data_IF_016456238361
#
_entry.id   IF_016456238361
#
_cell.length_a   1.000
_cell.length_b   1.000
_cell.length_c   1.000
_cell.angle_alpha   90.00
_cell.angle_beta   90.00
_cell.angle_gamma   90.00
#
_symmetry.space_group_name_H-M   'P 1'
#
loop_
_entity.id
_entity.type
_entity.pdbx_description
1 polymer ?
#
# COMPACT_ATOMS: atom_id res chain seq x y z
N UNK A 1 3.24 -28.42 11.31
CA UNK A 1 1.83 -28.68 10.95
C UNK A 1 0.84 -28.22 11.61
N UNK A 2 0.51 -28.34 13.06
CA UNK A 2 -0.57 -28.15 13.74
C UNK A 2 -0.81 -26.92 14.12
N UNK A 3 0.50 -25.50 14.06
CA UNK A 3 0.59 -24.59 14.44
C UNK A 3 -0.68 -23.49 13.56
N UNK A 4 -0.49 -23.59 12.32
CA UNK A 4 -0.91 -22.86 11.02
C UNK A 4 -2.80 -23.27 11.23
N UNK A 5 -3.10 -24.58 11.66
CA UNK A 5 -4.40 -24.44 11.92
C UNK A 5 -5.10 -23.80 12.80
N UNK A 6 -4.34 -23.35 13.83
CA UNK A 6 -4.55 -23.06 15.32
C UNK A 6 -4.48 -21.60 15.17
N UNK A 7 -3.78 -20.72 14.12
CA UNK A 7 -3.52 -19.45 14.17
C UNK A 7 -4.77 -19.24 13.31
N UNK A 8 -5.27 -19.58 11.97
CA UNK A 8 -6.37 -19.23 11.51
C UNK A 8 -7.77 -19.74 12.42
N UNK A 9 -7.96 -20.33 13.33
CA UNK A 9 -9.11 -20.70 14.26
C UNK A 9 -9.35 -19.74 15.36
N UNK A 10 -7.50 -19.33 15.80
CA UNK A 10 -8.19 -18.25 16.71
C UNK A 10 -8.24 -16.63 16.34
N UNK A 11 -8.11 -16.32 14.93
CA UNK A 11 -8.63 -15.02 14.17
C UNK A 11 -10.40 -15.11 14.11
N UNK A 12 -10.27 -16.10 13.52
CA UNK A 12 -12.48 -16.39 12.89
C UNK A 12 -12.56 -16.49 14.39
N UNK A 13 -12.54 -17.25 15.65
CA UNK A 13 -13.21 -17.32 16.69
C UNK A 13 -13.17 -15.96 17.49
N UNK A 14 -11.94 -14.92 17.24
CA UNK A 14 -12.27 -13.71 17.60
C UNK A 14 -12.99 -12.56 16.99
N UNK A 15 -12.87 -13.21 15.40
CA UNK A 15 -13.93 -12.38 14.89
C UNK A 15 -15.17 -12.96 15.12
N UNK A 16 -16.05 -13.74 14.85
CA UNK A 16 -17.03 -14.50 15.46
C UNK A 16 -17.38 -13.19 16.68
N UNK A 17 -17.04 -13.85 17.76
CA UNK A 17 -16.66 -13.47 18.78
C UNK A 17 -17.00 -11.70 18.96
N UNK A 18 -16.18 -10.98 18.29
CA UNK A 18 -16.19 -9.27 18.36
C UNK A 18 -17.19 -8.98 17.00
N UNK A 19 -18.11 -9.87 16.32
CA UNK A 19 -18.54 -9.51 14.89
C UNK A 19 -19.71 -7.96 15.20
N UNK A 20 -19.95 -7.64 16.71
CA UNK A 20 -20.39 -6.79 16.92
C UNK A 20 -19.69 -5.31 16.37
N UNK A 21 -18.77 -5.30 17.54
CA UNK A 21 -17.64 -4.24 17.40
C UNK A 21 -17.22 -4.12 16.24
N UNK A 22 -16.73 -5.37 15.58
CA UNK A 22 -16.33 -4.79 13.97
C UNK A 22 -17.14 -3.89 13.06
N UNK A 23 -18.52 -4.63 13.28
CA UNK A 23 -19.78 -3.78 12.31
C UNK A 23 -20.27 -2.67 12.52
N UNK A 24 -19.94 -2.58 14.35
CA UNK A 24 -19.98 -0.70 14.46
C UNK A 24 -18.52 0.23 13.68
N UNK A 25 -17.31 -0.67 13.97
CA UNK A 25 -15.98 -0.05 13.61
C UNK A 25 -16.44 0.18 11.91
N UNK A 26 -16.24 -0.94 11.48
CA UNK A 26 -17.02 -0.62 9.70
C UNK A 26 -17.95 0.40 9.55
N UNK A 27 -18.82 0.21 10.09
CA UNK A 27 -20.15 1.36 10.05
C UNK A 27 -19.45 2.66 10.34
N UNK A 28 -18.78 3.34 10.95
CA UNK A 28 -18.02 4.47 11.59
C UNK A 28 -17.41 4.93 10.17
N UNK A 29 -16.64 3.71 10.45
CA UNK A 29 -15.46 3.88 8.66
C UNK A 29 -15.93 4.52 7.60
N UNK A 30 -16.84 3.77 7.28
CA UNK A 30 -17.75 3.38 5.83
C UNK A 30 -18.43 5.28 5.88
N UNK A 31 -19.34 5.79 7.64
CA UNK A 31 -19.69 7.29 7.39
C UNK A 31 -18.71 7.72 7.33
N UNK A 32 -17.48 8.01 8.09
CA UNK A 32 -16.68 8.73 7.78
C UNK A 32 -16.14 8.86 6.34
N UNK A 33 -15.50 7.65 6.16
CA UNK A 33 -15.62 8.04 4.03
C UNK A 33 -16.71 8.33 3.09
N UNK A 34 -17.61 8.56 3.53
CA UNK A 34 -18.95 8.76 2.85
C UNK A 34 -18.95 10.55 3.21
N UNK A 35 -18.75 10.48 4.57
CA UNK A 35 -18.87 12.11 4.83
C UNK A 35 -17.73 13.38 4.29
N UNK A 36 -16.69 12.20 4.36
CA UNK A 36 -15.35 12.97 3.70
C UNK A 36 -15.35 13.22 2.29
N UNK A 37 -16.44 12.05 1.25
CA UNK A 37 -16.78 12.22 -0.27
C UNK A 37 -17.25 13.40 -0.25
N UNK A 38 -18.75 13.33 0.73
CA UNK A 38 -19.39 14.34 0.38
C UNK A 38 -18.96 16.12 0.38
N UNK A 39 -18.12 16.16 2.02
CA UNK A 39 -17.47 16.98 1.68
C UNK A 39 -16.97 17.70 0.77
N UNK A 40 -15.94 16.99 0.02
CA UNK A 40 -14.96 17.31 -0.72
C UNK A 40 -15.87 17.21 -1.97
N UNK A 41 -16.81 16.77 -2.13
CA UNK A 41 -17.50 16.94 -3.73
C UNK A 41 -18.68 18.65 -3.19
N UNK A 42 -18.76 19.05 -2.04
CA UNK A 42 -19.45 20.26 -1.59
C UNK A 42 -18.37 21.19 -1.83
N UNK A 43 -17.37 20.90 -1.61
CA UNK A 43 -15.78 21.94 -1.40
C UNK A 43 -15.52 22.57 -3.20
N UNK A 44 -16.12 21.05 -4.04
CA UNK A 44 -15.36 21.11 -5.58
C UNK A 44 -17.05 22.14 -5.91
N UNK A 45 -18.12 21.72 -5.50
CA UNK A 45 -19.50 22.21 -6.35
C UNK A 45 -19.64 23.63 -5.81
N UNK A 46 -19.19 23.95 -4.42
CA UNK A 46 -19.30 25.38 -4.50
C UNK A 46 -18.13 26.48 -4.27
N UNK A 47 -17.09 26.01 -4.77
CA UNK A 47 -16.12 26.74 -4.99
C UNK A 47 -16.45 27.01 -6.52
N UNK A 48 -17.19 27.03 -7.61
CA UNK A 48 -17.18 26.89 -8.97
C UNK A 48 -15.71 26.33 -9.61
N UNK A 49 -15.28 25.61 -9.09
CA UNK A 49 -14.17 24.26 -9.76
C UNK A 49 -15.12 23.73 -10.54
N UNK A 50 -14.22 23.77 -12.20
CA UNK A 50 -15.13 23.13 -12.94
C UNK A 50 -14.79 21.12 -12.31
N UNK A 51 -15.43 21.31 -12.33
CA UNK A 51 -15.12 19.40 -11.60
C UNK A 51 -15.12 18.66 -13.83
N UNK A 52 -14.17 17.81 -13.95
CA UNK A 52 -14.07 17.57 -15.12
C UNK A 52 -14.83 15.65 -14.95
N UNK A 53 -15.74 15.81 -15.80
CA UNK A 53 -16.54 14.21 -15.37
C UNK A 53 -15.34 13.37 -15.92
N UNK A 54 -14.43 13.14 -16.65
CA UNK A 54 -13.66 12.56 -17.06
C UNK A 54 -12.86 12.05 -15.55
N UNK A 55 -12.72 12.38 -15.33
CA UNK A 55 -12.09 11.91 -14.06
C UNK A 55 -13.05 10.97 -12.86
N UNK A 56 -14.20 11.38 -13.05
CA UNK A 56 -15.18 10.35 -12.62
C UNK A 56 -14.96 8.80 -12.49
N UNK A 57 -14.38 8.60 -14.02
CA UNK A 57 -13.76 7.27 -14.31
C UNK A 57 -12.71 6.99 -13.61
N UNK A 58 -11.99 7.69 -13.28
CA UNK A 58 -10.67 7.10 -12.38
C UNK A 58 -11.59 6.69 -10.77
N UNK A 59 -12.66 6.90 -10.22
CA UNK A 59 -12.92 6.67 -8.62
C UNK A 59 -13.59 5.50 -9.13
N UNK A 60 -14.26 5.20 -10.08
CA UNK A 60 -14.36 3.62 -10.52
C UNK A 60 -14.03 2.77 -10.81
N UNK A 61 -12.76 2.95 -10.65
CA UNK A 61 -11.03 1.77 -11.35
C UNK A 61 -10.98 1.52 -9.77
N UNK A 62 -11.22 2.18 -8.96
CA UNK A 62 -10.35 1.54 -7.68
C UNK A 62 -11.12 0.57 -6.87
N UNK A 63 -12.59 0.50 -6.67
CA UNK A 63 -13.86 0.27 -6.29
C UNK A 63 -13.92 -1.31 -7.34
N UNK A 64 -13.50 -1.39 -8.91
CA UNK A 64 -13.72 -1.95 -9.61
C UNK A 64 -12.45 -3.02 -9.27
N UNK A 65 -11.25 -2.54 -8.89
CA UNK A 65 -9.84 -3.29 -9.08
C UNK A 65 -10.26 -3.70 -7.40
N UNK A 66 -10.19 -3.37 -6.85
CA UNK A 66 -10.53 -4.09 -5.42
C UNK A 66 -11.72 -5.17 -5.32
N UNK A 67 -12.45 -4.71 -6.00
CA UNK A 67 -13.43 -6.03 -6.15
C UNK A 67 -13.03 -7.47 -7.29
N UNK A 68 -12.36 -6.66 -7.91
CA UNK A 68 -11.49 -7.47 -9.03
C UNK A 68 -10.85 -8.39 -8.21
N UNK A 69 -9.78 -7.55 -7.09
CA UNK A 69 -9.15 -8.80 -6.31
C UNK A 69 -9.88 -9.50 -5.20
N UNK A 70 -10.95 -9.43 -4.55
CA UNK A 70 -11.61 -10.10 -3.91
C UNK A 70 -12.56 -11.29 -4.37
N UNK A 71 -12.86 -10.86 -6.02
CA UNK A 71 -14.36 -11.71 -6.46
C UNK A 71 -13.23 -12.22 -7.28
N UNK A 72 -13.78 -13.00 -8.13
CA UNK A 72 -13.27 -13.93 -9.16
C UNK A 72 -13.74 -13.41 -10.44
N UNK A 73 -13.15 -12.31 -10.81
CA UNK A 73 -13.82 -11.60 -12.01
C UNK A 73 -13.00 -12.15 -13.29
N UNK A 74 -12.08 -13.09 -13.07
CA UNK A 74 -11.22 -13.69 -14.11
C UNK A 74 -12.59 -15.35 -14.65
N UNK A 75 -12.50 -14.91 -16.06
CA UNK A 75 -13.57 -15.63 -16.15
C UNK A 75 -13.40 -17.05 -16.51
N UNK A 76 -11.81 -17.13 -16.95
CA UNK A 76 -11.30 -18.19 -17.41
C UNK A 76 -11.12 -19.65 -16.44
N UNK A 77 -10.89 -19.07 -15.32
CA UNK A 77 -10.19 -19.74 -13.83
C UNK A 77 -10.99 -20.06 -12.71
N UNK A 78 -11.90 -19.07 -12.51
CA UNK A 78 -12.88 -19.24 -11.29
C UNK A 78 -11.77 -18.67 -10.35
N UNK A 79 -10.87 -18.18 -10.34
CA UNK A 79 -10.03 -17.44 -9.36
C UNK A 79 -10.01 -15.53 -9.11
N UNK A 80 -10.22 -15.15 -8.19
CA UNK A 80 -9.80 -14.12 -7.66
C UNK A 80 -8.07 -13.53 -7.94
N UNK A 81 -7.75 -12.33 -8.31
CA UNK A 81 -6.49 -11.81 -7.91
C UNK A 81 -5.75 -12.47 -7.28
N UNK A 82 -6.35 -12.25 -6.27
CA UNK A 82 -5.83 -12.51 -4.76
C UNK A 82 -5.41 -14.21 -4.87
N UNK A 83 -5.65 -15.20 -5.63
CA UNK A 83 -5.88 -16.34 -5.50
C UNK A 83 -4.45 -16.29 -6.76
N UNK A 84 -4.08 -15.92 -7.37
CA UNK A 84 -3.00 -15.51 -8.47
C UNK A 84 -1.98 -14.89 -8.03
N UNK A 85 -1.05 -15.95 -7.18
CA UNK A 85 0.55 -15.81 -6.71
C UNK A 85 1.06 -14.16 -6.76
N UNK A 86 1.93 -14.26 -7.50
CA UNK A 86 2.80 -13.18 -7.62
C UNK A 86 1.87 -11.60 -8.13
N UNK A 87 0.85 -12.08 -8.54
CA UNK A 87 -0.30 -10.89 -8.86
C UNK A 87 -1.18 -10.26 -7.33
N UNK A 88 -1.12 -11.14 -6.61
CA UNK A 88 -1.56 -10.69 -5.38
C UNK A 88 -1.18 -9.01 -4.38
N UNK A 89 0.36 -9.57 -4.69
CA UNK A 89 1.16 -8.37 -4.33
C UNK A 89 1.39 -6.79 -5.16
N UNK A 90 1.46 -7.24 -6.60
CA UNK A 90 1.54 -6.53 -7.43
C UNK A 90 0.41 -5.93 -7.78
N UNK A 91 -1.13 -6.11 -7.52
CA UNK A 91 -2.29 -5.51 -7.70
C UNK A 91 -2.32 -4.83 -6.54
N UNK A 92 -1.89 -5.19 -4.94
CA UNK A 92 -2.32 -4.51 -3.59
C UNK A 92 -1.28 -3.22 -4.04
N UNK A 93 0.22 -3.17 -4.49
CA UNK A 93 0.81 -1.88 -4.55
C UNK A 93 0.05 -1.15 -5.48
N UNK A 94 -0.05 -1.76 -6.44
CA UNK A 94 -0.24 -0.89 -7.35
C UNK A 94 -1.84 -0.14 -6.98
N UNK A 95 -2.58 -0.81 -6.27
CA UNK A 95 -4.16 0.03 -6.05
C UNK A 95 -3.60 0.91 -4.99
N UNK A 96 -3.23 0.65 -3.68
CA UNK A 96 -2.19 1.59 -3.10
C UNK A 96 -1.37 2.69 -3.59
N UNK A 97 -0.81 2.71 -4.69
CA UNK A 97 0.19 3.43 -5.21
C UNK A 97 -0.75 4.67 -5.89
N UNK A 98 -1.80 3.77 -7.10
CA UNK A 98 -2.52 4.69 -7.80
C UNK A 98 -3.39 5.18 -6.56
N UNK A 99 -3.83 5.03 -5.81
CA UNK A 99 -4.79 5.59 -4.98
C UNK A 99 -4.27 6.97 -4.38
N UNK A 100 -3.23 6.62 -3.65
CA UNK A 100 -2.03 7.58 -2.75
C UNK A 100 -1.20 8.81 -3.96
N UNK A 101 -1.42 8.20 -5.01
CA UNK A 101 -0.19 9.19 -6.39
C UNK A 101 -0.90 9.88 -7.06
N UNK A 102 -1.35 8.90 -8.23
CA UNK A 102 -2.03 9.28 -9.35
C UNK A 102 -3.53 10.05 -9.11
N UNK A 103 -4.17 9.35 -7.94
CA UNK A 103 -5.78 10.08 -8.03
C UNK A 103 -5.28 11.03 -7.26
N UNK A 104 -5.05 11.67 -5.77
CA UNK A 104 -4.93 13.34 -5.58
C UNK A 104 -4.42 14.47 -7.21
N UNK A 105 -3.55 13.58 -7.18
CA UNK A 105 -2.62 14.15 -8.76
C UNK A 105 -4.03 14.44 -9.67
N UNK A 106 -4.84 13.83 -10.00
CA UNK A 106 -5.93 13.92 -10.77
C UNK A 106 -6.89 14.91 -10.92
N UNK A 107 -7.36 14.62 -9.30
CA UNK A 107 -7.87 15.81 -8.61
C UNK A 107 -7.61 17.29 -8.27
N UNK A 108 -6.03 17.18 -8.16
CA UNK A 108 -5.80 18.77 -8.02
C UNK A 108 -5.48 19.70 -9.57
N UNK A 109 -5.05 18.33 -10.34
CA UNK A 109 -5.08 19.18 -12.23
C UNK A 109 -6.18 20.11 -12.80
N UNK A 110 -7.27 19.35 -11.86
CA UNK A 110 -8.65 20.25 -12.41
C UNK A 110 -8.87 21.69 -11.65
N UNK A 111 -7.92 21.67 -10.43
CA UNK A 111 -8.32 23.09 -9.80
C UNK A 111 -7.18 23.87 -9.70
N UNK A 112 -6.35 23.68 -10.50
CA UNK A 112 -5.23 24.41 -10.70
C UNK A 112 -4.48 25.14 -11.94
N UNK A 113 -4.87 24.01 -13.36
CA UNK A 113 -3.75 23.99 -14.25
C UNK A 113 -2.61 23.85 -13.98
N UNK A 114 -2.61 22.74 -13.20
CA UNK A 114 -0.89 22.84 -12.49
C UNK A 114 -0.48 21.57 -13.31
N UNK A 115 0.33 21.57 -14.66
CA UNK A 115 1.14 20.52 -15.51
C UNK A 115 2.12 20.13 -14.63
N UNK A 116 2.03 18.94 -13.60
CA UNK A 116 2.71 18.54 -12.74
C UNK A 116 3.67 17.46 -13.69
N UNK A 117 4.67 17.56 -13.40
CA UNK A 117 5.88 17.14 -14.57
C UNK A 117 5.41 14.99 -14.80
N UNK A 118 4.97 14.89 -15.79
CA UNK A 118 4.71 13.11 -15.65
C UNK A 118 5.99 12.00 -15.17
N UNK A 119 7.57 12.79 -15.21
CA UNK A 119 8.65 12.27 -14.79
C UNK A 119 8.68 12.00 -13.11
N UNK A 120 7.95 13.36 -12.72
CA UNK A 120 7.67 13.37 -11.02
C UNK A 120 6.91 12.20 -10.41
N UNK A 121 6.03 12.78 -11.39
CA UNK A 121 4.57 11.78 -10.91
C UNK A 121 4.77 10.01 -11.13
N UNK A 122 5.78 9.79 -11.69
CA UNK A 122 6.30 8.47 -12.32
C UNK A 122 7.11 8.00 -11.11
N UNK A 123 8.26 8.51 -11.38
CA UNK A 123 9.29 8.58 -9.71
C UNK A 123 8.47 8.43 -8.38
N UNK A 124 7.18 9.35 -8.39
CA UNK A 124 6.80 8.81 -7.13
C UNK A 124 5.58 7.66 -7.14
N UNK A 125 5.33 7.46 -7.79
CA UNK A 125 4.32 6.34 -7.91
C UNK A 125 5.39 5.30 -7.88
N UNK A 126 6.97 5.21 -8.98
CA UNK A 126 7.45 3.90 -8.47
C UNK A 126 8.26 3.79 -7.25
N UNK A 127 8.35 4.64 -6.31
CA UNK A 127 8.92 5.06 -4.93
C UNK A 127 7.76 4.14 -3.54
N UNK A 128 6.37 4.83 -4.11
CA UNK A 128 5.43 4.21 -3.57
C UNK A 128 5.25 2.83 -3.18
N UNK A 129 5.08 2.47 -5.11
CA UNK A 129 4.59 0.96 -5.87
C UNK A 129 5.69 -0.32 -5.04
N UNK A 130 6.96 0.19 -4.73
CA UNK A 130 7.97 -0.62 -4.48
C UNK A 130 7.95 -0.53 -3.37
N UNK A 131 7.89 0.34 -2.04
CA UNK A 131 7.24 0.18 -1.06
C UNK A 131 6.67 -0.79 -0.73
N UNK A 132 5.54 -0.41 -0.84
CA UNK A 132 4.05 -1.49 -0.71
C UNK A 132 4.63 -3.26 -1.21
N UNK A 133 4.92 -3.27 -2.45
CA UNK A 133 5.51 -4.55 -2.60
C UNK A 133 6.58 -5.20 -1.51
N UNK A 134 7.32 -4.24 -1.30
CA UNK A 134 8.20 -4.75 -0.08
C UNK A 134 7.91 -5.16 0.87
N UNK A 135 6.64 -4.30 1.54
CA UNK A 135 5.89 -5.10 2.79
C UNK A 135 4.51 -6.37 2.62
N UNK A 136 4.44 -6.17 1.10
CA UNK A 136 3.41 -7.67 0.54
C UNK A 136 4.31 -8.44 0.48
N UNK A 137 5.59 -8.11 0.17
CA UNK A 137 6.74 -10.02 0.05
C UNK A 137 6.68 -10.20 1.20
N UNK A 138 7.24 -9.18 2.08
CA UNK A 138 7.09 -9.90 4.32
C UNK A 138 6.21 -11.01 4.14
N UNK A 139 5.06 -10.10 4.09
CA UNK A 139 3.49 -11.07 3.97
C UNK A 139 3.51 -12.43 3.51
N UNK A 140 3.86 -11.88 2.08
CA UNK A 140 4.03 -13.74 1.54
C UNK A 140 5.23 -14.24 1.66
N UNK A 141 6.02 -13.73 2.68
CA UNK A 141 7.28 -14.98 2.98
C UNK A 141 6.93 -15.34 4.48
N UNK A 142 6.09 -14.63 5.66
CA UNK A 142 5.48 -15.35 6.84
C UNK A 142 4.44 -16.09 6.35
N UNK A 143 3.60 -15.64 5.26
CA UNK A 143 2.57 -17.01 4.98
C UNK A 143 2.94 -17.87 4.17
N UNK A 144 4.40 -17.80 4.11
CA UNK A 144 5.01 -19.41 3.08
C UNK A 144 4.34 -20.65 2.78
N UNK A 145 3.95 -21.48 3.94
CA UNK A 145 3.59 -22.76 4.43
C UNK A 145 1.70 -22.43 4.06
N UNK A 146 1.21 -21.50 4.35
CA UNK A 146 -0.33 -21.55 3.88
C UNK A 146 -0.35 -21.21 2.69
N UNK A 147 -0.02 -20.05 1.73
CA UNK A 147 0.32 -20.34 0.54
C UNK A 147 0.94 -21.48 -0.56
N UNK A 148 1.48 -22.17 0.44
CA UNK A 148 2.06 -23.50 -0.32
C UNK A 148 1.35 -24.31 -0.11
N UNK A 149 0.62 -24.90 1.35
CA UNK A 149 -0.69 -25.58 1.33
C UNK A 149 -2.05 -25.48 0.30
N UNK A 150 -2.32 -23.87 0.60
CA UNK A 150 -3.37 -23.60 -0.70
C UNK A 150 -2.60 -23.80 -2.04
N UNK A 151 -1.40 -23.95 -2.64
CA UNK A 151 -1.39 -24.26 -4.24
C UNK A 151 -1.23 -22.82 -4.59
N UNK A 152 -1.08 -21.83 -3.78
CA UNK A 152 -1.17 -20.17 -4.13
C UNK A 152 0.74 -19.97 -4.99
N UNK A 153 0.71 -19.70 -6.19
CA UNK A 153 2.16 -19.43 -6.59
C UNK A 153 2.69 -18.22 -6.21
N UNK A 154 2.69 -17.47 -4.74
CA UNK A 154 3.49 -16.67 -4.36
C UNK A 154 4.80 -16.41 -4.72
N UNK A 155 5.66 -15.16 -4.64
CA UNK A 155 6.81 -15.32 -4.78
C UNK A 155 7.32 -15.57 -4.31
N UNK A 156 7.07 -16.07 -2.65
CA UNK A 156 8.02 -16.84 -1.57
C UNK A 156 7.66 -18.34 -1.71
N UNK A 157 6.92 -18.72 -2.49
CA UNK A 157 6.41 -19.98 -2.84
C UNK A 157 7.18 -20.73 -4.04
N UNK A 158 7.53 -19.67 -5.09
CA UNK A 158 8.30 -20.00 -6.34
C UNK A 158 9.44 -20.06 -5.77
N UNK A 159 10.36 -19.35 -5.38
CA UNK A 159 11.79 -18.89 -4.93
C UNK A 159 12.17 -19.83 -3.87
N UNK A 160 11.22 -19.53 -3.06
CA UNK A 160 11.65 -20.41 -1.76
C UNK A 160 11.92 -18.93 -0.78
N UNK A 161 11.56 -18.99 0.50
CA UNK A 161 11.56 -18.12 1.38
C UNK A 161 13.18 -17.07 1.35
N UNK A 162 14.35 -17.87 1.62
CA UNK A 162 15.91 -17.64 1.85
C UNK A 162 15.82 -16.48 0.61
N UNK A 163 15.84 -17.26 -0.78
CA UNK A 163 15.61 -16.21 -1.82
C UNK A 163 14.97 -14.75 -1.98
N UNK A 164 14.21 -14.89 -1.54
CA UNK A 164 13.05 -13.72 -1.49
C UNK A 164 13.13 -12.86 -0.25
N UNK A 165 13.60 -13.32 0.60
CA UNK A 165 14.32 -12.58 1.71
C UNK A 165 15.44 -11.60 1.11
N UNK A 166 16.88 -12.44 0.71
CA UNK A 166 17.91 -11.87 0.08
C UNK A 166 17.47 -10.57 -1.38
N UNK A 167 16.43 -11.20 -2.38
CA UNK A 167 16.20 -10.22 -3.66
C UNK A 167 15.17 -8.97 -3.27
N UNK A 168 14.49 -9.58 -2.35
CA UNK A 168 13.38 -8.47 -1.78
C UNK A 168 14.26 -7.41 -0.92
N UNK A 169 15.00 -7.81 -0.04
CA UNK A 169 16.08 -7.32 0.57
C UNK A 169 16.38 -5.69 -0.32
N UNK A 170 17.41 -6.52 -1.56
CA UNK A 170 18.50 -5.64 -1.94
C UNK A 170 17.71 -5.15 -3.04
N UNK A 171 16.66 -5.75 -4.01
CA UNK A 171 15.60 -5.15 -4.96
C UNK A 171 14.51 -3.65 -4.34
N UNK A 172 14.02 -4.35 -3.38
CA UNK A 172 12.88 -2.90 -3.05
C UNK A 172 13.98 -1.58 -2.43
N UNK A 173 14.99 -2.03 -1.90
CA UNK A 173 15.61 -1.20 -0.65
C UNK A 173 16.65 -0.50 -1.77
N UNK A 174 17.00 -1.06 -2.83
CA UNK A 174 17.80 -0.38 -4.05
C UNK A 174 16.97 0.95 -4.85
N UNK A 175 16.02 0.15 -5.49
CA UNK A 175 14.34 0.61 -5.88
C UNK A 175 14.01 2.38 -5.43
N UNK A 176 13.64 1.80 -4.10
CA UNK A 176 13.29 2.87 -2.86
C UNK A 176 14.80 3.97 -3.12
N UNK A 177 15.53 3.65 -2.66
CA UNK A 177 16.54 4.68 -2.42
C UNK A 177 16.62 5.28 -3.84
N UNK A 178 16.64 4.83 -4.64
CA UNK A 178 17.01 5.65 -5.94
C UNK A 178 16.16 6.47 -6.22
N UNK A 179 14.71 5.63 -6.23
CA UNK A 179 13.34 6.55 -6.23
C UNK A 179 13.78 7.76 -5.32
N UNK A 180 13.77 7.46 -4.52
CA UNK A 180 13.76 8.67 -3.17
C UNK A 180 14.94 9.64 -3.66
N UNK A 181 16.15 9.43 -3.66
CA UNK A 181 17.21 10.64 -4.29
C UNK A 181 16.57 11.30 -5.61
N UNK A 182 16.20 10.60 -6.73
CA UNK A 182 15.33 11.31 -7.55
C UNK A 182 14.24 12.14 -7.34
N UNK A 183 13.56 11.91 -6.44
CA UNK A 183 12.04 12.91 -5.47
C UNK A 183 13.06 14.09 -5.02
N UNK A 184 14.27 13.73 -4.11
CA UNK A 184 14.80 14.73 -3.78
C UNK A 184 15.40 15.56 -4.86
N UNK A 185 15.80 15.41 -6.10
CA UNK A 185 16.30 16.18 -7.28
C UNK A 185 15.41 16.87 -7.90
N UNK A 186 14.15 16.38 -7.93
CA UNK A 186 12.89 16.74 -9.01
C UNK A 186 12.64 17.68 -8.02
N UNK A 187 12.18 17.57 -7.08
CA UNK A 187 11.06 18.39 -6.34
C UNK A 187 12.13 19.07 -5.09
N UNK A 188 13.50 19.44 -5.77
CA UNK A 188 14.62 20.59 -4.85
C UNK A 188 14.46 20.19 -3.54
N UNK A 189 14.27 19.07 -2.95
CA UNK A 189 13.99 19.08 -1.03
C UNK A 189 15.34 18.93 -0.93
N UNK A 190 16.56 19.83 -0.81
CA UNK A 190 17.53 19.79 -0.51
C UNK A 190 18.01 20.09 1.15
N UNK A 191 16.85 20.31 1.69
CA UNK A 191 16.72 20.09 3.17
C UNK A 191 16.90 18.87 3.99
N UNK A 192 18.11 19.06 4.87
CA UNK A 192 18.23 17.51 5.49
C UNK A 192 17.23 16.72 6.03
N UNK A 193 15.89 17.46 6.51
CA UNK A 193 14.94 16.67 7.26
C UNK A 193 14.14 16.36 6.49
N UNK A 194 14.39 16.75 4.63
CA UNK A 194 13.59 15.79 3.52
C UNK A 194 14.99 14.66 3.13
N UNK A 195 15.58 14.90 3.14
CA UNK A 195 16.66 13.65 2.97
C UNK A 195 16.12 12.79 3.81
N UNK A 196 16.46 12.69 5.46
CA UNK A 196 15.90 11.85 6.27
C UNK A 196 14.51 11.15 6.23
N UNK A 197 13.76 11.99 5.69
CA UNK A 197 12.20 11.43 5.69
C UNK A 197 11.90 10.54 4.57
N UNK A 198 13.05 10.87 3.49
CA UNK A 198 12.83 10.03 2.42
C UNK A 198 13.86 9.11 2.83
N UNK A 199 15.03 8.72 3.24
CA UNK A 199 15.61 7.62 3.01
C UNK A 199 15.64 6.79 4.01
N UNK A 200 14.95 6.85 5.35
CA UNK A 200 14.57 5.95 6.41
C UNK A 200 13.65 5.05 5.91
N UNK A 201 12.58 5.23 5.09
CA UNK A 201 11.61 4.04 5.10
C UNK A 201 12.76 2.79 4.23
N UNK A 202 13.53 3.01 3.32
CA UNK A 202 14.26 2.00 2.77
C UNK A 202 15.07 1.77 3.85
N UNK A 203 16.03 2.35 5.06
CA UNK A 203 16.81 1.50 5.66
C UNK A 203 16.24 0.94 6.56
N UNK A 204 14.81 1.22 6.98
CA UNK A 204 13.52 0.49 8.16
C UNK A 204 13.11 -0.57 6.99
N UNK A 205 13.16 -0.58 5.73
CA UNK A 205 12.58 -1.85 4.86
C UNK A 205 14.05 -2.99 5.09
N UNK A 206 15.18 -2.30 4.64
CA UNK A 206 16.46 -3.04 4.68
C UNK A 206 16.53 -4.17 5.98
N UNK A 207 15.95 -3.37 7.42
CA UNK A 207 16.31 -3.90 8.63
C UNK A 207 15.39 -5.05 8.26
N UNK A 208 13.55 -4.72 8.29
CA UNK A 208 13.11 -5.19 8.08
C UNK A 208 12.96 -6.69 7.62
N UNK A 209 14.30 -6.97 6.64
CA UNK A 209 14.08 -8.12 5.82
C UNK A 209 15.26 -8.71 6.25
N UNK A 210 16.11 -7.75 7.24
CA UNK A 210 17.13 -8.49 7.34
C UNK A 210 17.46 -9.38 8.65
N UNK A 211 16.01 -8.88 9.65
CA UNK A 211 15.70 -9.47 10.52
C UNK A 211 14.79 -9.92 10.56
N UNK A 212 14.25 -10.32 9.52
CA UNK A 212 13.02 -11.05 9.33
C UNK A 212 12.98 -12.43 10.34
N UNK A 213 11.89 -12.68 10.52
CA UNK A 213 11.51 -13.71 11.55
C UNK A 213 10.57 -14.74 11.44
N UNK A 214 10.28 -15.81 10.83
CA UNK A 214 8.97 -16.45 10.97
C UNK A 214 8.09 -15.87 12.37
N UNK A 215 6.97 -15.26 12.21
CA UNK A 215 6.08 -14.99 13.33
C UNK A 215 4.57 -15.59 13.40
N UNK A 216 4.79 -16.69 14.39
CA UNK A 216 3.73 -17.13 15.22
C UNK A 216 2.86 -16.41 15.73
N UNK A 217 3.09 -15.13 15.96
CA UNK A 217 2.14 -14.08 16.76
C UNK A 217 2.10 -13.19 15.30
N UNK A 218 0.21 -12.88 15.19
CA UNK A 218 0.30 -11.97 13.71
C UNK A 218 0.45 -10.41 13.92
N UNK A 219 -0.07 -10.18 15.66
CA UNK A 219 -0.48 -8.74 15.41
C UNK A 219 1.18 -8.17 16.26
N UNK A 220 2.25 -8.38 16.41
CA UNK A 220 3.34 -7.40 16.45
C UNK A 220 4.11 -7.46 14.73
N UNK A 221 3.72 -8.58 13.96
CA UNK A 221 4.17 -8.87 12.95
C UNK A 221 3.68 -7.70 12.27
N UNK A 222 2.44 -7.22 12.33
CA UNK A 222 1.03 -6.49 11.44
C UNK A 222 1.24 -5.01 11.73
N UNK A 223 1.69 -4.75 13.26
CA UNK A 223 2.18 -3.60 13.42
C UNK A 223 3.24 -3.06 13.40
N UNK A 224 4.26 -3.76 12.95
CA UNK A 224 5.59 -3.53 12.57
C UNK A 224 5.22 -2.76 11.02
N UNK A 225 4.60 -3.95 10.15
CA UNK A 225 5.05 -3.63 8.98
C UNK A 225 4.05 -2.85 8.51
N UNK A 226 2.42 -2.86 9.09
CA UNK A 226 1.90 -1.20 8.71
C UNK A 226 2.23 -0.74 9.30
N UNK A 227 2.83 -0.49 10.54
CA UNK A 227 3.58 0.90 11.20
C UNK A 227 4.26 1.54 9.87
N UNK A 228 5.28 0.67 9.35
CA UNK A 228 6.17 1.51 8.43
C UNK A 228 5.52 2.39 7.52
N UNK A 229 4.22 2.31 7.23
CA UNK A 229 3.51 2.92 6.10
C UNK A 229 2.73 4.61 7.05
N UNK A 230 2.64 4.27 8.29
CA UNK A 230 2.24 5.74 9.27
C UNK A 230 3.40 5.84 9.43
N UNK A 231 4.80 5.42 9.53
CA UNK A 231 6.31 6.10 9.89
C UNK A 231 6.60 6.94 8.72
N UNK A 232 6.52 6.30 7.64
CA UNK A 232 6.97 7.03 6.00
C UNK A 232 6.26 8.66 6.02
N UNK A 233 4.39 8.65 6.54
CA UNK A 233 3.73 9.20 6.17
C UNK A 233 4.01 10.36 7.11
N UNK A 234 4.29 10.38 8.58
CA UNK A 234 4.58 11.12 10.00
C UNK A 234 6.04 12.19 9.47
N UNK A 235 7.32 10.78 8.65
CA UNK A 235 8.27 11.76 8.41
C UNK A 235 8.16 12.67 7.36
N UNK A 236 7.46 12.18 6.22
CA UNK A 236 7.00 13.46 5.21
C UNK A 236 6.17 14.68 5.72
N UNK A 237 5.14 14.39 6.40
CA UNK A 237 4.20 15.70 7.04
C UNK A 237 5.45 16.50 7.98
N UNK A 238 6.09 15.66 8.78
CA UNK A 238 7.26 16.45 9.88
C UNK A 238 7.80 17.35 8.97
N UNK A 239 8.80 17.11 7.97
CA UNK A 239 9.71 17.50 6.83
C UNK A 239 8.88 18.61 6.55
N UNK A 240 8.02 18.32 5.81
CA UNK A 240 6.93 19.25 5.60
C UNK A 240 6.48 20.43 6.66
N UNK A 241 6.16 20.40 7.35
CA UNK A 241 5.84 21.03 8.78
C UNK A 241 7.01 22.13 9.43
N UNK A 242 8.42 21.60 9.17
CA UNK A 242 9.72 21.97 9.36
C UNK A 242 9.98 23.14 8.45
N UNK A 243 10.04 22.61 7.18
CA UNK A 243 10.22 23.29 6.17
C UNK A 243 9.78 24.85 5.89
N UNK A 244 8.27 24.85 6.58
CA UNK A 244 7.52 25.93 6.49
C UNK A 244 7.69 26.92 7.50
N UNK A 245 8.26 26.79 8.07
CA UNK A 245 8.85 27.67 9.09
C UNK A 245 9.97 28.22 8.92
#
# INVERSE_FOLDING_TARGET
IKSNTKKTDSRLNWCRKNRKLLAVILGISLLLSIGGVVYHFQAIFFFERKFNYRNLIWFGIIPLMALAYSYPIIPWKSKSIRQVGWLKMASLAFIWSFTTVVLPVLMLDNAKNSNYPVSELIVLFVNRFFFIAALGLLFNINDYEEDKEDKIKTMAVLMGPDKSLYWGKWISTGINTIAGLLLIYFFGLHQPVFFAAIILPPILIFFSFHNFRFSTEEAPFVLWHDGLMIIKAMLLIFAIAISST
#
